data_IF_603878251906
#
_entry.id   IF_603878251906
#
_cell.length_a   1.000
_cell.length_b   1.000
_cell.length_c   1.000
_cell.angle_alpha   90.00
_cell.angle_beta   90.00
_cell.angle_gamma   90.00
#
_symmetry.space_group_name_H-M   'P 1'
#
loop_
_entity.id
_entity.type
_entity.pdbx_description
1 polymer ?
#
# COMPACT_ATOMS: atom_id res chain seq x y z
N UNK A 1 -10.54 -0.35 -8.18
CA UNK A 1 -11.04 0.55 -9.30
C UNK A 1 -9.73 1.22 -9.73
N UNK A 2 -9.53 0.75 -11.03
CA UNK A 2 -8.34 1.26 -11.64
C UNK A 2 -8.52 2.93 -11.76
N UNK A 3 -8.27 3.87 -11.45
CA UNK A 3 -7.82 5.30 -11.44
C UNK A 3 -7.25 5.05 -12.52
N UNK A 4 -8.08 5.28 -13.57
CA UNK A 4 -6.57 5.92 -15.12
C UNK A 4 -6.37 7.60 -14.95
N UNK A 5 -4.99 7.86 -14.21
CA UNK A 5 -5.05 8.68 -14.08
C UNK A 5 -3.77 9.52 -15.04
N UNK A 6 -3.86 10.30 -15.65
CA UNK A 6 -3.13 11.13 -16.42
C UNK A 6 -1.55 11.07 -16.33
N UNK A 7 -0.89 10.55 -16.86
CA UNK A 7 0.51 10.60 -16.66
C UNK A 7 0.95 12.29 -16.89
N UNK A 8 1.93 12.91 -15.39
CA UNK A 8 2.19 14.21 -16.23
C UNK A 8 3.66 14.46 -15.66
N UNK A 9 4.24 14.48 -16.49
CA UNK A 9 5.91 15.09 -15.94
C UNK A 9 5.86 16.28 -14.90
N UNK A 10 7.13 15.19 -13.46
CA UNK A 10 7.26 15.62 -12.46
C UNK A 10 8.55 16.16 -12.83
N UNK A 11 9.46 17.81 -11.78
CA UNK A 11 10.66 17.90 -11.80
C UNK A 11 10.74 17.86 -10.56
N UNK A 12 11.65 17.12 -9.16
CA UNK A 12 12.04 17.10 -7.97
C UNK A 12 13.39 16.47 -7.63
N UNK A 13 14.09 16.98 -6.71
CA UNK A 13 15.25 16.29 -5.80
C UNK A 13 15.23 15.60 -5.23
N UNK A 14 15.87 14.42 -5.33
CA UNK A 14 15.62 12.81 -4.70
C UNK A 14 16.72 12.50 -4.40
N UNK A 15 17.05 12.06 -3.25
CA UNK A 15 18.68 11.20 -3.21
C UNK A 15 18.44 9.88 -3.99
N UNK A 16 19.91 9.63 -4.37
CA UNK A 16 19.85 8.50 -5.34
C UNK A 16 19.92 6.94 -4.49
N UNK A 17 20.07 7.00 -3.19
CA UNK A 17 20.36 6.15 -2.71
C UNK A 17 19.06 5.48 -2.04
N UNK A 18 17.71 6.38 -2.06
CA UNK A 18 16.79 5.92 -1.82
C UNK A 18 15.97 5.12 -3.00
N UNK A 19 16.25 5.89 -3.98
CA UNK A 19 15.46 4.85 -5.26
C UNK A 19 16.00 3.51 -5.78
N UNK A 20 17.35 3.58 -5.65
CA UNK A 20 17.93 2.54 -5.45
C UNK A 20 17.98 1.58 -4.75
N UNK A 21 17.63 1.60 -3.17
CA UNK A 21 16.87 0.84 -2.19
C UNK A 21 15.47 0.40 -2.55
N UNK A 22 14.56 1.31 -2.93
CA UNK A 22 13.12 1.09 -3.52
C UNK A 22 13.36 0.10 -4.78
N UNK A 23 13.99 0.24 -5.67
CA UNK A 23 14.08 -0.56 -7.31
C UNK A 23 14.44 -2.18 -6.32
N UNK A 24 15.71 -2.37 -5.75
CA UNK A 24 16.16 -3.32 -4.60
C UNK A 24 14.70 -4.09 -4.42
N UNK A 25 13.86 -4.04 -3.70
CA UNK A 25 12.88 -3.81 -2.74
C UNK A 25 11.96 -4.32 -3.90
N UNK A 26 11.96 -3.19 -4.80
CA UNK A 26 10.39 -3.80 -5.57
C UNK A 26 10.78 -4.50 -6.88
N UNK A 27 11.57 -4.45 -7.08
CA UNK A 27 11.68 -5.01 -8.45
C UNK A 27 12.01 -4.73 -9.76
N UNK A 28 12.28 -3.29 -9.55
CA UNK A 28 11.62 -2.48 -11.13
C UNK A 28 12.90 -1.91 -11.56
N UNK A 29 12.39 -1.59 -12.95
CA UNK A 29 13.49 -1.51 -13.70
C UNK A 29 13.71 -0.32 -14.23
N UNK A 30 12.87 0.52 -13.79
CA UNK A 30 12.93 2.04 -14.21
C UNK A 30 12.78 2.75 -12.81
N UNK A 31 13.57 4.16 -12.58
CA UNK A 31 13.05 4.72 -11.15
C UNK A 31 11.37 5.59 -11.42
N UNK A 32 10.92 5.66 -12.14
CA UNK A 32 9.79 6.21 -12.63
C UNK A 32 8.78 4.68 -12.09
N UNK A 33 8.95 3.87 -12.58
CA UNK A 33 7.75 2.16 -11.86
C UNK A 33 8.07 2.42 -10.60
N UNK A 34 9.32 2.46 -10.12
CA UNK A 34 10.03 2.45 -8.34
C UNK A 34 9.01 3.84 -7.84
N UNK A 35 9.22 4.63 -8.31
CA UNK A 35 8.13 5.75 -7.71
C UNK A 35 6.42 5.61 -7.29
N UNK A 36 6.35 5.15 -8.63
CA UNK A 36 4.74 5.11 -8.77
C UNK A 36 4.21 3.70 -8.12
N UNK A 37 4.61 2.86 -8.13
CA UNK A 37 4.95 1.41 -7.24
C UNK A 37 4.75 1.71 -5.59
N UNK A 38 5.86 2.57 -5.08
CA UNK A 38 5.95 3.04 -4.18
C UNK A 38 5.05 3.71 -3.55
N UNK A 39 4.33 4.73 -4.24
CA UNK A 39 3.02 5.52 -4.23
C UNK A 39 1.69 4.47 -3.99
N UNK A 40 1.97 3.61 -5.00
CA UNK A 40 0.84 2.67 -4.83
C UNK A 40 0.93 1.78 -3.61
N UNK A 41 2.04 1.38 -3.81
CA UNK A 41 1.85 0.62 -2.36
C UNK A 41 1.57 1.31 -0.82
N UNK A 42 1.80 2.76 -0.44
CA UNK A 42 1.31 3.34 0.57
C UNK A 42 0.05 3.49 0.32
N UNK A 43 -0.80 4.05 -0.58
CA UNK A 43 -2.72 3.94 -0.76
C UNK A 43 -2.69 2.73 -0.35
N UNK A 44 -2.06 1.45 -0.72
CA UNK A 44 -2.74 0.20 -0.65
C UNK A 44 -2.57 -0.12 0.64
N UNK A 45 -1.70 0.23 1.08
CA UNK A 45 -1.27 0.21 3.01
C UNK A 45 -2.39 0.47 3.93
N UNK A 46 -2.56 2.04 3.28
CA UNK A 46 -3.65 2.51 4.19
C UNK A 46 -5.58 1.59 3.44
N UNK A 47 -5.73 1.81 2.51
CA UNK A 47 -7.08 1.46 2.34
C UNK A 47 -7.10 -0.50 2.91
N UNK A 48 -6.16 -1.14 3.15
CA UNK A 48 -6.28 -2.16 3.72
C UNK A 48 -6.06 -2.04 5.67
N UNK A 49 -5.88 -0.99 6.24
CA UNK A 49 -5.73 -0.23 7.44
C UNK A 49 -7.08 -0.21 7.82
N UNK A 50 -8.19 0.74 6.86
CA UNK A 50 -9.35 1.04 6.67
C UNK A 50 -10.12 0.00 7.01
N UNK A 51 -9.78 -0.75 5.66
CA UNK A 51 -10.58 -1.85 5.59
C UNK A 51 -10.18 -3.14 6.96
N UNK A 52 -9.14 -3.41 7.22
CA UNK A 52 -8.97 -4.24 8.67
C UNK A 52 -9.71 -3.58 9.80
N UNK A 53 -9.89 -2.37 9.93
CA UNK A 53 -11.18 -1.83 11.25
C UNK A 53 -12.22 -2.10 11.20
N UNK A 54 -12.73 -1.19 9.44
CA UNK A 54 -14.29 -1.83 9.44
C UNK A 54 -14.54 -3.16 9.83
N UNK A 55 -13.93 -4.22 9.54
CA UNK A 55 -14.19 -5.66 9.82
C UNK A 55 -14.09 -6.11 11.23
N UNK A 56 -12.93 -5.59 12.25
CA UNK A 56 -12.78 -5.47 13.39
C UNK A 56 -13.84 -5.09 14.44
N UNK A 57 -14.75 -3.96 14.35
CA UNK A 57 -16.15 -2.83 14.23
C UNK A 57 -17.48 -3.56 13.76
N UNK A 58 -17.15 -5.16 13.08
CA UNK A 58 -18.19 -6.05 12.78
C UNK A 58 -17.97 -7.24 13.89
N UNK A 59 -19.15 -7.08 14.21
CA UNK A 59 -19.95 -8.28 15.70
C UNK A 59 -19.53 -9.46 15.34
N UNK A 60 -19.40 -10.15 13.76
CA UNK A 60 -19.40 -11.74 13.25
C UNK A 60 -17.94 -11.68 13.67
N UNK A 61 -16.87 -11.16 13.99
CA UNK A 61 -15.79 -11.29 14.77
C UNK A 61 -15.82 -12.04 15.90
N UNK A 62 -16.46 -10.96 16.91
CA UNK A 62 -16.87 -11.15 18.41
C UNK A 62 -17.11 -12.36 18.97
N UNK A 63 -18.04 -12.98 17.94
CA UNK A 63 -18.87 -14.36 17.98
C UNK A 63 -17.78 -15.43 17.90
N UNK A 64 -17.33 -15.23 17.10
CA UNK A 64 -15.76 -16.42 16.83
C UNK A 64 -14.54 -17.07 18.03
N UNK A 65 -14.94 -15.79 18.65
CA UNK A 65 -13.66 -15.86 19.65
C UNK A 65 -14.38 -16.15 21.48
N UNK A 66 -15.66 -16.37 21.34
CA UNK A 66 -16.23 -16.49 22.15
C UNK A 66 -17.07 -17.97 22.79
N UNK A 67 -16.23 -19.02 21.54
CA UNK A 67 -16.84 -20.21 21.49
C UNK A 67 -15.86 -21.74 21.71
N UNK A 68 -14.68 -20.76 22.34
CA UNK A 68 -13.59 -21.68 22.97
C UNK A 68 -13.22 -21.79 24.40
N UNK A 69 -14.21 -21.80 25.20
CA UNK A 69 -14.50 -21.40 26.79
C UNK A 69 -16.22 -21.67 27.14
N UNK A 70 -16.21 -23.65 26.88
CA UNK A 70 -16.53 -24.40 28.16
C UNK A 70 -16.31 -25.50 27.78
#
# INVERSE_FOLDING_TARGET
MEKTSKVVRKNMRLRQDLIDRAKRILGTKTETETVEQALEMVAFREEVLEGINAVAGTVAIQDIFQDEGE
#
